data_IF_906186742623
#
_entry.id   IF_906186742623
#
_cell.length_a   1.000
_cell.length_b   1.000
_cell.length_c   1.000
_cell.angle_alpha   90.00
_cell.angle_beta   90.00
_cell.angle_gamma   90.00
#
_symmetry.space_group_name_H-M   'P 1'
#
loop_
_entity.id
_entity.type
_entity.pdbx_description
1 polymer ?
#
# COMPACT_ATOMS: atom_id res chain seq x y z
N UNK A 1 24.26 -36.33 -30.59
CA UNK A 1 22.80 -36.64 -30.10
C UNK A 1 22.74 -35.69 -28.33
N UNK A 2 24.09 -35.78 -27.69
CA UNK A 2 24.11 -35.41 -26.66
C UNK A 2 23.70 -34.06 -26.40
N UNK A 3 24.43 -33.31 -27.80
CA UNK A 3 24.69 -31.52 -27.35
C UNK A 3 23.09 -30.91 -27.99
N UNK A 4 22.15 -32.00 -28.36
CA UNK A 4 20.91 -31.19 -28.78
C UNK A 4 19.59 -31.77 -27.42
N UNK A 5 20.21 -32.92 -26.70
CA UNK A 5 19.36 -33.32 -25.75
C UNK A 5 19.76 -31.84 -24.50
N UNK A 6 20.84 -31.75 -24.50
CA UNK A 6 21.58 -30.53 -23.65
C UNK A 6 20.64 -29.31 -24.03
N UNK A 7 20.81 -28.84 -25.38
CA UNK A 7 19.93 -27.65 -25.57
C UNK A 7 18.37 -27.41 -25.70
N UNK A 8 17.88 -29.11 -25.73
CA UNK A 8 16.42 -28.88 -25.37
C UNK A 8 16.09 -28.72 -23.93
N UNK A 9 17.15 -29.24 -23.44
CA UNK A 9 16.51 -29.00 -21.56
C UNK A 9 17.02 -27.63 -21.17
N UNK A 10 17.68 -26.90 -21.67
CA UNK A 10 18.40 -25.35 -21.00
C UNK A 10 16.54 -24.83 -21.70
N UNK A 11 16.49 -25.00 -22.99
CA UNK A 11 14.95 -24.41 -23.25
C UNK A 11 13.91 -24.45 -22.61
N UNK A 12 13.58 -25.44 -22.26
CA UNK A 12 12.71 -25.98 -21.40
C UNK A 12 12.47 -25.30 -19.89
N UNK A 13 13.59 -25.53 -19.30
CA UNK A 13 13.89 -24.90 -18.03
C UNK A 13 13.75 -23.41 -18.39
N UNK A 14 14.33 -22.69 -19.24
CA UNK A 14 14.06 -21.19 -19.27
C UNK A 14 13.02 -20.82 -19.68
N UNK A 15 11.89 -21.76 -20.28
CA UNK A 15 10.06 -21.54 -20.72
C UNK A 15 9.71 -21.66 -19.07
N UNK A 16 9.88 -22.82 -18.47
CA UNK A 16 9.13 -23.22 -17.03
C UNK A 16 9.50 -21.47 -16.34
N UNK A 17 10.87 -21.03 -16.23
CA UNK A 17 11.39 -20.10 -15.18
C UNK A 17 10.48 -18.71 -15.47
N UNK A 18 10.35 -18.80 -16.77
CA UNK A 18 9.74 -17.22 -17.31
C UNK A 18 8.18 -17.43 -16.99
N UNK A 19 7.35 -18.94 -17.40
CA UNK A 19 6.16 -18.98 -16.51
C UNK A 19 5.99 -18.93 -15.69
N UNK A 20 6.70 -19.17 -15.12
CA UNK A 20 7.04 -19.12 -12.89
C UNK A 20 7.01 -18.12 -12.73
N UNK A 21 7.80 -16.94 -13.31
CA UNK A 21 7.39 -15.53 -13.13
C UNK A 21 6.28 -14.71 -13.45
N UNK A 22 5.53 -15.26 -14.96
CA UNK A 22 4.64 -15.07 -15.38
C UNK A 22 3.13 -14.86 -14.42
N UNK A 23 3.15 -16.33 -13.95
CA UNK A 23 2.08 -16.62 -12.93
C UNK A 23 2.25 -15.60 -11.45
N UNK A 24 3.51 -15.59 -11.03
CA UNK A 24 3.86 -14.60 -9.89
C UNK A 24 3.61 -12.93 -10.10
N UNK A 25 3.33 -13.31 -11.60
CA UNK A 25 2.97 -11.49 -11.44
C UNK A 25 1.47 -11.56 -11.54
N UNK A 26 0.63 -12.74 -12.55
CA UNK A 26 -0.59 -12.14 -12.41
C UNK A 26 -0.93 -12.86 -10.83
N UNK A 27 -0.83 -13.83 -10.15
CA UNK A 27 -1.79 -13.72 -8.44
C UNK A 27 -1.31 -12.50 -7.99
N UNK A 28 -0.17 -11.86 -7.81
CA UNK A 28 -0.37 -10.56 -6.92
C UNK A 28 -1.45 -9.23 -7.73
N UNK A 29 -1.23 -9.18 -8.74
CA UNK A 29 -2.14 -8.61 -9.38
C UNK A 29 -3.62 -9.02 -8.97
N UNK A 30 -3.60 -10.43 -9.54
CA UNK A 30 -5.76 -11.24 -8.90
C UNK A 30 -5.86 -10.52 -7.25
N UNK A 31 -4.60 -10.51 -6.45
CA UNK A 31 -4.91 -10.11 -5.06
C UNK A 31 -5.25 -8.71 -4.65
N UNK A 32 -4.78 -7.98 -5.60
CA UNK A 32 -5.08 -6.48 -5.26
C UNK A 32 -6.50 -6.23 -5.56
N UNK A 33 -6.67 -7.09 -6.72
CA UNK A 33 -7.84 -7.10 -7.77
C UNK A 33 -9.30 -7.73 -6.89
N UNK A 34 -9.19 -8.50 -6.03
CA UNK A 34 -10.10 -9.04 -4.72
C UNK A 34 -9.98 -8.72 -4.16
N UNK A 35 -8.86 -7.72 -3.34
CA UNK A 35 -9.00 -6.95 -2.44
C UNK A 35 -9.81 -5.59 -2.99
N UNK A 36 -9.55 -5.07 -3.80
CA UNK A 36 -10.51 -3.63 -4.57
C UNK A 36 -11.82 -4.00 -4.42
N UNK A 37 -12.39 -4.91 -4.68
CA UNK A 37 -13.50 -5.69 -4.96
C UNK A 37 -13.94 -6.25 -3.52
N UNK A 38 -13.34 -6.38 -2.64
CA UNK A 38 -13.57 -6.24 -0.53
C UNK A 38 -13.61 -4.95 -0.17
N UNK A 39 -12.59 -4.12 -0.79
CA UNK A 39 -13.03 -2.85 -0.15
C UNK A 39 -14.38 -1.96 -0.49
N UNK A 40 -14.53 -2.01 -2.05
CA UNK A 40 -15.64 -1.39 -2.61
C UNK A 40 -17.41 -2.02 -1.68
N UNK A 41 -16.96 -3.39 -1.41
CA UNK A 41 -18.55 -3.91 -0.61
C UNK A 41 -18.19 -3.72 0.90
N UNK A 42 -17.49 -3.48 1.35
CA UNK A 42 -17.01 -2.97 2.83
C UNK A 42 -17.89 -1.70 2.84
N UNK A 43 -17.17 -0.78 1.74
CA UNK A 43 -17.56 0.39 1.92
C UNK A 43 -19.21 0.65 1.91
N UNK A 44 -19.34 -0.16 1.11
CA UNK A 44 -20.98 -0.08 0.45
C UNK A 44 -21.91 -0.38 1.50
N UNK A 45 -21.19 -1.39 2.64
CA UNK A 45 -21.91 -2.22 4.06
C UNK A 45 -21.55 -0.57 4.91
N UNK A 46 -22.84 0.13 4.74
CA UNK A 46 -22.33 1.34 5.57
C UNK A 46 -23.03 1.29 6.82
N UNK A 47 -21.78 0.77 7.46
CA UNK A 47 -22.69 0.58 9.28
C UNK A 47 -23.37 1.53 9.77
N UNK A 48 -24.77 1.11 10.11
CA UNK A 48 -25.25 2.28 11.14
C UNK A 48 -24.64 1.03 12.54
N UNK A 49 -23.46 1.19 12.80
CA UNK A 49 -23.21 0.51 14.07
C UNK A 49 -22.57 1.82 14.86
N UNK A 50 -23.17 1.71 16.17
CA UNK A 50 -23.05 2.61 17.48
C UNK A 50 -21.52 2.01 17.85
N UNK A 51 -21.18 1.14 16.96
CA UNK A 51 -19.75 0.14 17.50
C UNK A 51 -18.41 0.54 17.12
N UNK A 52 -17.66 0.91 17.66
CA UNK A 52 -16.14 1.58 16.90
C UNK A 52 -15.57 0.59 16.33
N UNK A 53 -14.97 1.29 14.66
CA UNK A 53 -14.30 0.30 14.02
C UNK A 53 -13.51 -0.01 14.21
N UNK A 54 -13.13 -1.64 14.24
CA UNK A 54 -12.04 -2.16 15.15
C UNK A 54 -11.83 -3.08 13.96
N UNK A 55 -10.68 -3.40 12.78
CA UNK A 55 -10.58 -4.08 11.97
C UNK A 55 -9.86 -5.23 12.77
N UNK A 56 -9.75 -6.50 11.82
CA UNK A 56 -8.84 -7.29 11.76
C UNK A 56 -7.58 -7.62 10.98
N UNK A 57 -6.82 -7.76 11.21
CA UNK A 57 -5.35 -8.30 10.81
C UNK A 57 -6.15 -9.15 9.38
N UNK A 58 -5.44 -8.00 7.99
CA UNK A 58 -5.60 -8.88 6.82
C UNK A 58 -6.95 -8.39 6.52
N UNK A 59 -8.01 -7.89 6.76
CA UNK A 59 -9.05 -7.58 6.63
C UNK A 59 -8.95 -5.85 5.63
N UNK A 60 -9.50 -6.02 4.49
CA UNK A 60 -9.97 -5.05 3.33
C UNK A 60 -10.85 -4.09 4.17
N UNK A 61 -10.17 -2.92 4.15
CA UNK A 61 -11.07 -2.23 5.25
C UNK A 61 -11.37 -0.78 4.21
N UNK A 62 -10.93 -0.15 3.22
CA UNK A 62 -11.64 0.66 2.64
C UNK A 62 -10.24 1.10 1.36
N UNK A 63 -10.63 2.57 0.82
CA UNK A 63 -9.35 3.00 -0.90
C UNK A 63 -8.94 3.75 -0.17
N UNK A 64 -7.87 4.05 -0.87
CA UNK A 64 -7.01 5.28 -1.04
C UNK A 64 -6.78 5.69 -2.01
N UNK A 65 -7.95 6.90 -2.76
CA UNK A 65 -7.61 7.06 -3.75
C UNK A 65 -6.30 8.64 -3.66
N UNK A 66 -5.83 8.45 -4.91
CA UNK A 66 -4.91 9.26 -5.16
C UNK A 66 -5.10 10.09 -6.50
N UNK A 67 -6.00 11.15 -6.62
CA UNK A 67 -6.39 11.94 -8.12
C UNK A 67 -5.44 12.06 -9.04
N UNK A 68 -4.27 12.89 -8.72
CA UNK A 68 -3.31 13.01 -9.44
C UNK A 68 -2.46 12.02 -9.87
N UNK A 69 -2.84 10.60 -9.40
CA UNK A 69 -2.38 9.44 -10.04
C UNK A 69 -3.43 8.68 -10.87
N UNK A 70 -4.76 9.22 -10.93
CA UNK A 70 -5.70 8.18 -11.26
C UNK A 70 -5.69 7.33 -10.76
N UNK A 71 -5.16 6.79 -9.36
CA UNK A 71 -5.08 5.08 -9.04
C UNK A 71 -6.40 5.22 -7.47
N UNK A 72 -6.53 3.98 -7.21
CA UNK A 72 -7.33 3.67 -6.34
C UNK A 72 -6.66 2.40 -5.67
N UNK A 73 -6.52 2.07 -4.26
CA UNK A 73 -5.77 1.39 -4.02
C UNK A 73 -7.07 0.74 -2.46
N UNK A 74 -6.14 -0.74 -3.22
CA UNK A 74 -7.39 -1.22 -1.53
C UNK A 74 -6.50 -0.71 -0.14
N UNK A 75 -6.97 -0.52 0.81
CA UNK A 75 -6.36 -0.62 2.04
C UNK A 75 -6.86 -1.85 2.65
N UNK A 76 -5.71 -2.59 3.58
CA UNK A 76 -5.87 -3.74 4.22
C UNK A 76 -4.83 -3.27 5.74
N UNK A 77 -5.64 -4.13 7.01
CA UNK A 77 -5.33 -4.00 7.89
C UNK A 77 -4.33 -4.77 8.13
N UNK A 78 -2.88 -4.08 8.68
CA UNK A 78 -1.47 -4.65 9.01
C UNK A 78 -0.93 -4.48 7.69
N UNK A 79 0.59 -4.57 8.14
CA UNK A 79 1.60 -4.55 7.15
C UNK A 79 2.70 -5.49 6.93
N UNK A 80 2.74 -6.59 7.16
CA UNK A 80 3.25 -7.94 7.09
C UNK A 80 3.22 -7.87 5.41
N UNK A 81 4.02 -8.57 4.66
CA UNK A 81 4.10 -9.41 3.40
C UNK A 81 2.99 -9.96 2.75
N UNK A 82 2.00 -10.52 3.72
CA UNK A 82 0.47 -10.90 3.13
C UNK A 82 -0.41 -9.74 2.93
N UNK A 83 -0.28 -8.82 3.71
CA UNK A 83 -1.26 -7.69 3.77
C UNK A 83 -0.74 -6.59 2.73
N UNK A 84 0.50 -6.21 2.50
CA UNK A 84 1.24 -5.95 1.41
C UNK A 84 0.95 -5.85 0.15
N UNK A 85 1.29 -7.71 0.21
CA UNK A 85 0.58 -8.15 -1.46
C UNK A 85 -0.26 -7.92 -2.21
N UNK A 86 -1.58 -7.63 -1.01
CA UNK A 86 -3.03 -6.86 -1.27
C UNK A 86 -3.16 -5.86 -1.74
N UNK A 87 -2.43 -4.77 -1.04
CA UNK A 87 -3.05 -3.68 -1.22
C UNK A 87 -2.20 -2.70 -0.57
N UNK A 88 -2.66 -1.72 0.08
CA UNK A 88 -1.76 -0.70 1.05
C UNK A 88 -1.76 -1.29 2.41
N UNK A 89 -1.01 -1.18 3.23
CA UNK A 89 -1.14 -1.86 4.54
C UNK A 89 -1.69 -0.73 5.79
N UNK A 90 -2.43 -0.93 6.12
CA UNK A 90 -2.52 0.14 7.55
C UNK A 90 -2.01 -0.42 9.00
N UNK A 91 -1.03 0.29 9.42
CA UNK A 91 -0.24 0.15 10.64
C UNK A 91 -0.91 -0.51 11.60
N UNK A 92 -1.48 -1.57 12.09
CA UNK A 92 -2.21 -1.84 12.88
C UNK A 92 -2.11 -0.64 14.44
N UNK A 93 -1.06 -0.63 14.92
CA UNK A 93 -1.09 0.64 16.04
C UNK A 93 -1.32 1.77 15.92
N UNK A 94 -1.46 1.97 14.86
CA UNK A 94 -1.88 3.76 14.30
C UNK A 94 -3.44 4.18 14.33
N UNK A 95 -3.49 4.99 13.89
CA UNK A 95 -4.81 5.53 14.19
C UNK A 95 -5.71 5.61 12.84
N UNK A 96 -6.78 5.43 12.88
CA UNK A 96 -7.78 5.17 11.88
C UNK A 96 -8.64 6.79 11.84
N UNK A 97 -8.57 7.45 10.30
CA UNK A 97 -9.58 8.87 10.32
C UNK A 97 -10.72 9.13 10.98
N UNK A 98 -10.38 9.96 11.46
CA UNK A 98 -11.55 10.88 12.76
C UNK A 98 -10.78 10.19 14.36
N UNK A 99 -10.05 9.91 14.26
CA UNK A 99 -9.30 9.18 15.77
C UNK A 99 -8.49 10.50 16.06
N UNK A 100 -8.07 10.77 16.53
CA UNK A 100 -6.91 11.80 16.87
C UNK A 100 -5.43 11.27 17.03
N UNK A 101 -4.70 11.45 16.44
CA UNK A 101 -3.22 11.00 16.21
C UNK A 101 -2.50 10.64 14.69
N UNK A 102 -2.24 9.85 14.92
CA UNK A 102 -0.67 9.52 13.58
C UNK A 102 -1.70 8.27 12.68
N UNK A 103 -2.10 8.24 11.51
CA UNK A 103 -2.66 7.12 10.36
C UNK A 103 -1.57 6.76 9.31
N UNK A 104 -1.27 5.82 9.91
CA UNK A 104 0.29 5.15 8.79
C UNK A 104 -0.45 4.05 7.84
N UNK A 105 0.48 4.38 6.56
CA UNK A 105 -0.14 3.70 5.44
C UNK A 105 1.42 3.32 4.70
N UNK A 106 1.21 2.32 4.34
CA UNK A 106 2.54 1.57 4.23
C UNK A 106 2.19 0.84 2.47
N UNK A 107 3.05 1.08 1.63
CA UNK A 107 3.04 0.08 0.57
C UNK A 107 4.02 -0.28 -0.48
N UNK A 108 4.41 -1.24 -0.96
CA UNK A 108 5.30 -1.75 -1.94
C UNK A 108 5.72 -0.39 -2.95
N UNK A 109 6.77 -0.09 -3.36
CA UNK A 109 7.71 0.95 -4.21
C UNK A 109 7.08 0.22 -5.84
N UNK A 110 6.94 -0.67 -6.28
CA UNK A 110 7.15 -1.15 -7.14
C UNK A 110 5.79 -1.56 -7.72
N UNK A 111 4.90 -1.50 -6.83
CA UNK A 111 3.23 -1.62 -7.25
C UNK A 111 2.51 -0.37 -6.90
N UNK A 112 1.97 -0.58 -5.70
CA UNK A 112 0.78 0.05 -5.37
C UNK A 112 1.14 1.52 -5.53
N UNK A 113 2.69 1.48 -4.35
CA UNK A 113 3.07 3.36 -4.67
C UNK A 113 4.41 3.63 -5.39
N UNK A 114 4.14 2.61 -6.89
CA UNK A 114 5.44 2.80 -7.75
C UNK A 114 5.19 4.22 -7.97
N UNK A 115 4.33 5.11 -8.06
CA UNK A 115 4.09 6.39 -8.94
C UNK A 115 3.90 7.59 -7.87
N UNK A 116 4.17 7.04 -6.39
CA UNK A 116 4.26 8.63 -5.44
C UNK A 116 5.14 9.36 -5.96
N UNK A 117 5.90 9.01 -6.11
CA UNK A 117 7.51 9.85 -6.09
C UNK A 117 6.94 11.43 -7.20
N UNK A 118 5.60 11.02 -8.07
CA UNK A 118 5.21 12.17 -8.78
C UNK A 118 4.65 12.67 -7.79
N UNK A 119 3.69 12.82 -6.37
CA UNK A 119 3.22 13.71 -6.13
C UNK A 119 4.40 14.94 -5.30
N UNK A 120 3.29 15.87 -4.92
CA UNK A 120 3.90 17.27 -4.48
C UNK A 120 2.67 17.80 -3.09
N UNK A 121 3.52 18.66 -2.51
CA UNK A 121 2.91 19.58 -1.92
C UNK A 121 1.93 20.07 -2.63
N UNK A 122 0.40 20.19 -1.60
CA UNK A 122 -0.92 20.53 -2.08
C UNK A 122 -1.42 19.28 -3.32
N UNK A 123 -0.71 18.19 -3.05
CA UNK A 123 -2.03 16.94 -4.30
C UNK A 123 -2.47 16.57 -2.74
N UNK A 124 -3.88 15.97 -3.05
CA UNK A 124 -4.92 15.64 -2.22
C UNK A 124 -4.54 13.92 -2.33
N UNK A 125 -5.16 13.62 -1.11
CA UNK A 125 -5.14 11.95 -0.43
C UNK A 125 -6.39 11.83 0.05
N UNK A 126 -7.27 10.64 -0.47
CA UNK A 126 -8.47 10.85 -0.13
C UNK A 126 -8.68 9.33 0.34
N UNK A 127 -8.54 8.75 1.91
CA UNK A 127 -9.57 7.46 2.39
C UNK A 127 -10.75 7.44 2.72
N UNK A 128 -11.41 6.37 1.99
CA UNK A 128 -12.56 6.13 1.79
C UNK A 128 -12.64 4.86 2.69
N UNK A 129 -13.55 4.83 3.80
CA UNK A 129 -14.32 3.88 4.66
C UNK A 129 -15.34 3.70 4.82
N UNK A 130 -16.05 2.39 5.40
CA UNK A 130 -17.68 2.61 5.28
C UNK A 130 -18.08 3.59 6.40
N UNK A 131 -17.33 4.37 6.73
CA UNK A 131 -18.23 5.29 7.94
C UNK A 131 -17.36 7.05 7.21
N UNK A 132 -16.99 7.18 6.40
CA UNK A 132 -16.85 8.06 5.97
C UNK A 132 -15.64 8.13 4.84
N UNK A 133 -15.53 9.69 4.13
CA UNK A 133 -14.52 9.53 3.21
C UNK A 133 -13.58 11.10 3.68
N UNK A 134 -12.47 10.84 3.33
CA UNK A 134 -11.64 11.79 4.27
C UNK A 134 -10.38 12.33 3.50
N UNK A 135 -10.87 13.67 3.48
CA UNK A 135 -9.52 13.73 2.41
C UNK A 135 -8.07 14.58 3.13
N UNK A 136 -6.80 14.51 2.64
CA UNK A 136 -5.71 15.12 3.26
C UNK A 136 -4.75 15.85 1.93
N UNK A 137 -4.31 16.83 2.33
CA UNK A 137 -3.46 17.49 1.57
C UNK A 137 -1.94 17.44 1.67
N UNK A 138 -1.35 16.91 0.90
CA UNK A 138 0.49 16.78 0.97
C UNK A 138 0.31 18.35 1.32
N UNK A 139 1.72 18.43 2.72
CA UNK A 139 2.51 19.17 2.96
C UNK A 139 3.62 19.38 3.03
N UNK A 140 4.35 18.14 3.23
CA UNK A 140 5.79 17.80 2.78
C UNK A 140 6.09 16.32 1.90
N UNK A 141 7.29 15.95 1.88
CA UNK A 141 7.75 14.62 1.71
C UNK A 141 9.43 14.73 2.27
N UNK A 142 9.60 13.63 2.86
CA UNK A 142 11.11 13.29 3.84
C UNK A 142 11.45 11.75 3.44
N UNK A 143 12.97 12.12 2.82
CA UNK A 143 13.49 10.43 3.01
C UNK A 143 14.21 10.52 3.62
N UNK A 144 14.52 9.39 4.17
CA UNK A 144 14.66 8.82 5.70
C UNK A 144 15.55 7.31 5.03
N UNK A 145 16.48 7.05 5.96
CA UNK A 145 17.19 5.55 6.38
C UNK A 145 16.12 4.65 6.74
N UNK A 146 16.21 3.90 6.27
CA UNK A 146 15.50 2.26 6.46
C UNK A 146 15.10 2.06 7.69
N UNK A 147 16.00 2.66 8.57
CA UNK A 147 15.76 2.07 10.47
C UNK A 147 15.50 3.32 11.09
N UNK A 148 15.11 4.67 10.47
CA UNK A 148 14.71 5.63 11.29
C UNK A 148 13.38 5.66 11.72
N UNK A 149 13.05 5.02 12.82
CA UNK A 149 11.82 4.93 13.83
C UNK A 149 11.38 6.09 14.48
N UNK A 150 12.25 7.28 13.79
CA UNK A 150 11.33 9.11 14.05
C UNK A 150 10.13 9.05 13.27
N UNK A 151 9.87 8.62 12.64
CA UNK A 151 8.91 9.21 11.34
C UNK A 151 7.54 8.79 12.01
N UNK A 152 7.61 7.29 12.45
CA UNK A 152 6.41 6.69 13.34
C UNK A 152 6.21 7.10 14.36
N UNK A 153 5.41 7.99 15.13
CA UNK A 153 6.00 8.67 16.49
C UNK A 153 4.40 8.20 17.00
N UNK A 154 3.63 7.63 16.88
CA UNK A 154 2.45 7.16 17.53
C UNK A 154 1.66 8.73 18.06
N UNK A 155 1.64 9.72 17.67
CA UNK A 155 1.13 10.65 18.30
C UNK A 155 0.06 11.02 18.35
N UNK A 156 -0.82 10.99 19.87
CA UNK A 156 -2.09 11.77 19.69
C UNK A 156 -2.75 12.78 19.68
N UNK A 157 -1.54 13.62 18.71
CA UNK A 157 -2.15 15.29 19.23
C UNK A 157 -3.15 15.75 18.25
N UNK A 158 -2.93 15.18 17.26
CA UNK A 158 -3.38 15.63 15.58
C UNK A 158 -3.60 14.55 14.85
N UNK A 159 -4.51 14.70 14.27
CA UNK A 159 -4.83 13.82 13.00
C UNK A 159 -3.67 14.02 11.75
N UNK A 160 -2.88 13.28 11.39
CA UNK A 160 -1.67 13.25 10.33
C UNK A 160 -1.70 11.96 9.57
N UNK A 161 -1.91 11.94 8.38
CA UNK A 161 -1.44 11.14 6.98
C UNK A 161 -0.29 10.98 7.31
N UNK A 162 0.30 9.76 7.32
CA UNK A 162 1.65 9.23 6.76
C UNK A 162 1.42 8.17 5.44
N UNK A 163 2.12 8.06 4.70
CA UNK A 163 2.35 7.24 3.71
C UNK A 163 4.16 7.36 3.79
N UNK A 164 3.97 5.34 3.72
CA UNK A 164 5.65 5.14 3.34
C UNK A 164 5.53 4.09 2.37
N UNK A 165 7.02 4.18 1.93
CA UNK A 165 7.31 3.46 0.79
C UNK A 165 9.07 2.83 0.71
N UNK A 166 9.40 2.11 0.31
CA UNK A 166 10.42 1.94 -0.14
C UNK A 166 11.35 3.18 -0.95
N UNK A 167 12.24 3.14 -1.02
CA UNK A 167 13.44 4.29 -1.96
C UNK A 167 14.55 4.25 -1.85
N UNK A 168 15.46 4.13 -2.97
CA UNK A 168 14.86 4.42 -4.53
C UNK A 168 13.72 3.54 -4.79
N UNK A 169 12.83 4.17 -5.94
CA UNK A 169 11.94 3.74 -6.91
C UNK A 169 12.41 2.57 -7.72
N UNK A 170 12.92 3.62 -8.51
CA UNK A 170 13.90 2.26 -9.73
C UNK A 170 15.26 1.47 -8.98
N UNK A 171 15.25 1.00 -7.39
CA UNK A 171 16.11 0.46 -6.76
C UNK A 171 16.26 -1.14 -7.26
N UNK A 172 17.13 -2.01 -7.72
CA UNK A 172 16.80 -3.55 -7.91
C UNK A 172 17.05 -4.20 -6.00
N UNK A 173 16.09 -4.76 -5.67
CA UNK A 173 16.80 -5.06 -3.87
C UNK A 173 16.33 -4.61 -2.60
N UNK A 174 17.10 -5.19 -1.57
CA UNK A 174 16.73 -4.29 -0.74
C UNK A 174 16.96 -3.03 -0.67
N UNK A 175 15.91 -1.73 -0.38
CA UNK A 175 16.11 -0.28 -0.36
C UNK A 175 16.48 0.17 0.66
N UNK A 176 17.73 0.78 1.02
CA UNK A 176 18.51 1.39 2.09
C UNK A 176 17.32 2.87 2.36
N UNK A 177 16.51 3.01 2.03
CA UNK A 177 15.57 4.68 2.51
C UNK A 177 13.89 4.04 2.04
N UNK A 178 13.48 5.00 2.71
CA UNK A 178 12.44 5.44 2.87
C UNK A 178 11.45 6.64 2.26
N UNK A 179 10.65 6.43 1.49
CA UNK A 179 10.41 7.60 1.06
C UNK A 179 8.79 7.55 2.15
N UNK A 180 8.52 9.09 2.80
CA UNK A 180 7.68 9.05 3.63
C UNK A 180 6.93 10.40 3.26
N UNK A 181 5.58 10.34 2.89
CA UNK A 181 4.37 11.67 2.24
C UNK A 181 3.86 12.30 3.69
N UNK A 182 3.60 13.43 4.17
CA UNK A 182 3.13 13.34 5.25
C UNK A 182 1.47 14.32 4.69
N UNK A 183 0.68 13.85 4.76
CA UNK A 183 -0.65 14.64 4.44
C UNK A 183 -1.78 15.38 6.14
N UNK A 184 -2.23 16.23 5.51
CA UNK A 184 -3.32 17.08 7.02
C UNK A 184 -4.01 16.85 6.45
N UNK A 185 -5.60 16.94 7.42
CA UNK A 185 -6.59 16.97 6.91
C UNK A 185 -7.35 18.19 6.92
N UNK A 186 -8.09 17.79 5.83
CA UNK A 186 -8.48 19.23 4.91
C UNK A 186 -10.23 19.35 5.12
#
# INVERSE_FOLDING_TARGET
MVQKIISATLIIAGICLVMIGYMRIVDGQRQVDQSFQSAQAAIQQKGETDSPFVPKAGETIGLLHIPKLNAELPIVEGTEAEELAKGVGHYHESNLPNEQGQIVLSGHRDTVFRRTGELVKGDQLVIELSYGRFTYEIERTKIVKKDDQSIITLQQEKEELILTTCYPFSFIGPAPKRYIIYGKRV
#
